data_IF_636496652523
#
_entry.id   IF_636496652523
#
_cell.length_a   1.000
_cell.length_b   1.000
_cell.length_c   1.000
_cell.angle_alpha   90.00
_cell.angle_beta   90.00
_cell.angle_gamma   90.00
#
_symmetry.space_group_name_H-M   'P 1'
#
loop_
_entity.id
_entity.type
_entity.pdbx_description
1 polymer ?
#
# COMPACT_ATOMS: atom_id res chain seq x y z
N UNK A 1 42.77 38.67 -35.83
CA UNK A 1 42.16 37.72 -34.36
C UNK A 1 41.47 37.39 -33.70
N UNK A 2 40.55 37.91 -34.67
CA UNK A 2 38.88 38.04 -34.36
C UNK A 2 38.14 36.73 -34.68
N UNK A 3 38.89 36.28 -35.47
CA UNK A 3 37.65 34.88 -36.15
C UNK A 3 37.94 34.06 -35.54
N UNK A 4 39.45 33.66 -35.33
CA UNK A 4 40.43 32.52 -34.77
C UNK A 4 39.70 32.61 -33.30
N UNK A 5 38.99 33.23 -32.40
CA UNK A 5 38.77 33.54 -31.49
C UNK A 5 37.26 32.87 -31.39
N UNK A 6 36.50 33.15 -32.07
CA UNK A 6 34.61 33.33 -32.51
C UNK A 6 34.91 31.23 -33.48
N UNK A 7 36.09 30.74 -34.29
CA UNK A 7 35.97 29.63 -34.52
C UNK A 7 36.47 28.47 -33.75
N UNK A 8 37.42 28.86 -32.27
CA UNK A 8 37.78 27.93 -31.48
C UNK A 8 36.47 28.47 -30.65
N UNK A 9 35.80 28.96 -30.08
CA UNK A 9 34.20 29.42 -29.30
C UNK A 9 33.45 28.45 -30.49
N UNK A 10 33.21 28.50 -31.12
CA UNK A 10 32.64 27.18 -31.90
C UNK A 10 32.55 26.15 -31.68
N UNK A 11 33.84 25.40 -31.71
CA UNK A 11 34.52 24.09 -31.79
C UNK A 11 34.22 23.75 -30.11
N UNK A 12 34.43 24.61 -28.82
CA UNK A 12 34.82 23.97 -27.71
C UNK A 12 32.87 23.76 -27.15
N UNK A 13 31.83 24.63 -28.06
CA UNK A 13 30.41 24.08 -27.88
C UNK A 13 29.96 23.19 -28.78
N UNK A 14 30.81 22.57 -29.34
CA UNK A 14 30.16 21.19 -29.87
C UNK A 14 30.50 19.79 -29.16
N UNK A 15 32.10 20.09 -28.49
CA UNK A 15 32.07 18.80 -27.46
C UNK A 15 31.42 18.92 -26.46
N UNK A 16 30.40 19.71 -25.96
CA UNK A 16 29.32 19.60 -24.68
C UNK A 16 28.03 19.08 -24.92
N UNK A 17 27.93 18.96 -26.39
CA UNK A 17 26.41 18.70 -26.49
C UNK A 17 26.63 16.61 -26.28
N UNK A 18 27.62 16.57 -26.91
CA UNK A 18 28.10 14.90 -26.91
C UNK A 18 28.41 14.30 -25.58
N UNK A 19 28.51 14.72 -24.27
CA UNK A 19 29.11 14.73 -22.96
C UNK A 19 28.03 14.06 -21.93
N UNK A 20 26.82 14.38 -22.62
CA UNK A 20 25.55 13.60 -22.16
C UNK A 20 24.46 12.55 -22.66
N UNK A 21 25.62 11.60 -23.44
CA UNK A 21 25.07 10.36 -23.57
C UNK A 21 24.33 9.68 -22.69
N UNK A 22 23.87 9.18 -21.99
CA UNK A 22 23.80 8.29 -21.28
C UNK A 22 24.72 7.13 -21.32
N UNK A 23 25.40 6.44 -21.33
CA UNK A 23 26.53 5.37 -21.76
C UNK A 23 25.12 4.07 -21.22
N UNK A 24 23.93 4.26 -22.11
CA UNK A 24 23.19 3.02 -21.97
C UNK A 24 24.26 2.01 -23.10
N UNK A 25 24.07 1.33 -22.00
CA UNK A 25 24.45 -0.16 -23.22
C UNK A 25 23.33 -1.17 -23.31
N UNK A 26 23.17 -0.42 -24.58
CA UNK A 26 22.17 -0.85 -26.05
C UNK A 26 21.82 -2.32 -26.19
N UNK A 27 23.22 -3.48 -25.70
CA UNK A 27 23.15 -4.69 -25.94
C UNK A 27 22.71 -5.40 -24.35
N UNK A 28 22.77 -4.34 -23.37
CA UNK A 28 22.44 -4.93 -22.09
C UNK A 28 21.05 -4.52 -22.02
N UNK A 29 20.76 -3.76 -22.43
CA UNK A 29 18.96 -2.82 -22.75
C UNK A 29 18.14 -3.49 -23.56
N UNK A 30 18.32 -4.70 -24.56
CA UNK A 30 17.94 -5.02 -25.42
C UNK A 30 18.07 -6.42 -25.34
N UNK A 31 19.26 -7.22 -24.44
CA UNK A 31 18.92 -8.24 -23.53
C UNK A 31 18.36 -8.50 -22.95
N UNK A 32 18.13 -7.43 -21.91
CA UNK A 32 16.66 -7.32 -20.62
C UNK A 32 15.55 -7.23 -20.93
N UNK A 33 15.06 -6.12 -22.03
CA UNK A 33 13.85 -6.18 -23.19
C UNK A 33 13.64 -7.35 -23.97
N UNK A 34 14.25 -7.90 -24.18
CA UNK A 34 13.94 -9.19 -24.95
C UNK A 34 13.60 -10.31 -24.63
N UNK A 35 14.60 -10.67 -23.26
CA UNK A 35 14.01 -11.57 -22.83
C UNK A 35 13.26 -11.31 -21.23
N UNK A 36 12.44 -10.31 -21.49
CA UNK A 36 11.42 -9.84 -20.07
C UNK A 36 10.68 -11.53 -20.09
N UNK A 37 10.70 -12.36 -21.05
CA UNK A 37 9.77 -13.43 -21.08
C UNK A 37 8.25 -13.29 -21.43
N UNK A 38 7.30 -13.98 -21.48
CA UNK A 38 5.82 -14.20 -21.65
C UNK A 38 5.29 -13.50 -20.13
N UNK A 39 4.65 -12.61 -20.15
CA UNK A 39 3.65 -11.65 -19.45
C UNK A 39 3.06 -12.91 -18.48
N UNK A 40 2.48 -12.86 -17.46
CA UNK A 40 1.47 -13.75 -16.68
C UNK A 40 0.30 -13.39 -17.36
N UNK A 41 -0.81 -14.18 -17.15
CA UNK A 41 -2.01 -13.41 -16.95
C UNK A 41 -2.85 -12.85 -16.19
N UNK A 42 -3.78 -12.17 -16.54
CA UNK A 42 -4.57 -11.43 -15.50
C UNK A 42 -5.56 -12.53 -14.58
N UNK A 43 -5.56 -13.92 -14.81
CA UNK A 43 -6.66 -14.53 -14.35
C UNK A 43 -5.17 -15.41 -13.47
N UNK A 44 -4.02 -15.50 -13.98
CA UNK A 44 -3.36 -16.25 -13.18
C UNK A 44 -2.69 -15.20 -11.64
N UNK A 45 -2.67 -13.79 -12.36
CA UNK A 45 -2.03 -13.01 -11.49
C UNK A 45 -3.65 -12.67 -10.16
N UNK A 46 -4.61 -12.72 -10.94
CA UNK A 46 -6.13 -13.17 -9.90
C UNK A 46 -5.98 -14.03 -8.70
N UNK A 47 -6.12 -15.22 -9.04
CA UNK A 47 -5.51 -16.35 -8.54
C UNK A 47 -4.41 -16.44 -7.39
N UNK A 48 -3.10 -15.33 -7.71
CA UNK A 48 -2.04 -15.25 -6.96
C UNK A 48 -2.32 -14.51 -5.59
N UNK A 49 -3.35 -13.83 -5.64
CA UNK A 49 -3.49 -12.67 -4.83
C UNK A 49 -4.38 -13.52 -3.61
N UNK A 50 -4.30 -12.86 -2.52
CA UNK A 50 -5.49 -13.14 -1.68
C UNK A 50 -6.00 -11.60 -0.66
N UNK A 51 -6.98 -11.73 -0.38
CA UNK A 51 -7.83 -10.43 0.22
C UNK A 51 -8.67 -10.60 1.30
N UNK A 52 -8.16 -10.90 2.62
CA UNK A 52 -9.28 -11.40 3.69
C UNK A 52 -9.55 -10.31 4.76
N UNK A 53 -10.43 -10.75 5.81
CA UNK A 53 -10.67 -9.76 6.61
C UNK A 53 -10.28 -11.07 8.25
N UNK A 54 -8.74 -10.74 8.74
CA UNK A 54 -8.38 -12.10 9.47
C UNK A 54 -8.46 -11.92 10.82
N UNK A 55 -9.54 -11.08 11.43
CA UNK A 55 -9.18 -10.76 12.56
C UNK A 55 -11.23 -11.37 13.59
N UNK A 56 -11.43 -12.09 14.00
CA UNK A 56 -13.26 -11.69 14.49
C UNK A 56 -12.98 -10.44 15.16
N UNK A 57 -13.99 -10.17 15.21
CA UNK A 57 -14.03 -9.30 16.30
C UNK A 57 -14.64 -10.01 17.53
N UNK A 58 -14.88 -8.80 18.25
CA UNK A 58 -15.49 -9.88 19.84
C UNK A 58 -16.16 -10.50 19.90
N UNK A 59 -17.72 -10.70 18.96
CA UNK A 59 -18.28 -11.53 18.81
C UNK A 59 -18.16 -12.92 18.14
N UNK A 60 -16.54 -13.24 17.92
CA UNK A 60 -15.96 -14.00 16.63
C UNK A 60 -16.73 -13.86 15.32
N UNK A 61 -17.11 -12.90 15.24
CA UNK A 61 -17.49 -12.12 13.62
C UNK A 61 -16.51 -12.18 12.64
N UNK A 62 -15.92 -12.61 11.81
CA UNK A 62 -14.83 -12.20 10.79
C UNK A 62 -15.35 -11.12 9.82
N UNK A 63 -16.79 -11.01 9.13
CA UNK A 63 -17.63 -9.88 8.59
C UNK A 63 -17.46 -8.52 9.09
N UNK A 64 -16.70 -7.48 8.38
CA UNK A 64 -17.03 -6.08 8.54
C UNK A 64 -16.18 -5.98 8.86
N UNK A 65 -14.99 -6.40 9.86
CA UNK A 65 -13.60 -6.12 10.71
C UNK A 65 -12.83 -4.80 9.92
N UNK A 66 -12.44 -3.67 10.49
CA UNK A 66 -11.85 -3.30 10.06
C UNK A 66 -10.10 -3.67 9.22
N UNK A 67 -9.95 -4.52 9.98
CA UNK A 67 -8.51 -5.29 9.32
C UNK A 67 -8.75 -6.15 8.30
N UNK A 68 -7.70 -5.46 6.97
CA UNK A 68 -7.94 -6.48 6.03
C UNK A 68 -6.41 -7.03 5.24
N UNK A 69 -6.06 -8.10 5.50
CA UNK A 69 -4.98 -8.73 5.18
C UNK A 69 -4.99 -9.02 3.66
N UNK A 70 -3.73 -8.68 2.83
CA UNK A 70 -3.53 -8.35 1.60
C UNK A 70 -2.33 -9.37 1.31
N UNK A 71 -2.10 -10.14 0.52
CA UNK A 71 -1.20 -11.01 0.29
C UNK A 71 -1.14 -11.65 -1.18
N UNK A 72 0.32 -10.98 -1.96
CA UNK A 72 0.13 -11.92 -3.05
C UNK A 72 1.14 -13.05 -3.42
N UNK A 73 1.19 -14.28 -3.52
CA UNK A 73 2.04 -15.34 -3.59
C UNK A 73 2.94 -15.78 -4.74
N UNK A 74 2.85 -14.85 -5.72
CA UNK A 74 4.04 -14.66 -6.58
C UNK A 74 4.55 -13.30 -6.03
N UNK A 75 6.04 -13.13 -5.47
CA UNK A 75 6.91 -12.42 -4.66
C UNK A 75 7.57 -12.11 -6.30
N UNK A 76 7.50 -12.75 -7.17
CA UNK A 76 8.66 -13.05 -8.61
C UNK A 76 7.30 -12.29 -9.29
N UNK A 77 6.40 -11.65 -9.61
CA UNK A 77 5.34 -10.19 -9.86
C UNK A 77 5.54 -9.26 -8.74
N UNK A 78 6.55 -8.60 -8.81
CA UNK A 78 6.23 -7.03 -7.76
C UNK A 78 5.10 -5.89 -8.63
N UNK A 79 4.76 -5.58 -7.60
CA UNK A 79 3.64 -4.93 -7.73
C UNK A 79 3.04 -3.13 -6.74
N UNK A 80 1.77 -3.05 -6.39
CA UNK A 80 1.21 -2.51 -5.70
C UNK A 80 -0.34 -2.56 -5.72
N UNK A 81 -0.87 -2.71 -4.64
CA UNK A 81 -2.37 -2.81 -3.67
C UNK A 81 -2.43 -1.37 -3.99
N UNK A 82 -3.85 -1.31 -4.35
CA UNK A 82 -5.03 0.02 -5.00
C UNK A 82 -5.90 -0.19 -3.92
N UNK A 83 -6.76 0.62 -3.05
CA UNK A 83 -7.46 0.65 -1.89
C UNK A 83 -8.56 1.65 -2.27
N UNK A 84 -9.53 1.95 -2.79
CA UNK A 84 -10.17 2.79 -3.09
C UNK A 84 -11.81 2.88 -2.15
N UNK A 85 -12.43 3.91 -1.90
CA UNK A 85 -13.53 4.07 -1.16
C UNK A 85 -14.48 5.32 -1.02
N UNK A 86 -15.16 5.69 -1.38
CA UNK A 86 -15.95 6.84 -1.20
C UNK A 86 -17.14 6.90 -2.32
N UNK A 87 -17.96 7.90 -2.03
CA UNK A 87 -19.18 8.05 -2.95
C UNK A 87 -18.09 8.92 -4.85
N UNK A 88 -19.18 9.22 -5.06
CA UNK A 88 -19.12 9.76 -6.27
C UNK A 88 -18.79 11.48 -5.55
N UNK A 89 -17.92 12.15 -6.16
CA UNK A 89 -16.97 13.39 -5.77
C UNK A 89 -16.45 13.32 -4.20
N UNK A 90 -16.63 12.35 -3.30
CA UNK A 90 -15.36 11.92 -2.56
C UNK A 90 -14.66 11.02 -2.42
N UNK A 91 -14.16 10.45 -3.56
CA UNK A 91 -13.44 9.12 -3.76
C UNK A 91 -12.29 9.43 -2.87
N UNK A 92 -11.74 8.49 -2.50
CA UNK A 92 -10.45 8.36 -1.78
C UNK A 92 -9.73 7.22 -2.31
N UNK A 93 -8.39 7.21 -2.09
CA UNK A 93 -7.50 6.39 -2.88
C UNK A 93 -6.29 6.36 -1.78
N UNK A 94 -5.86 4.88 -1.14
CA UNK A 94 -4.49 4.36 -0.99
C UNK A 94 -3.80 3.38 -1.75
N UNK A 95 -2.50 3.95 -1.95
CA UNK A 95 -1.39 2.81 -2.92
C UNK A 95 -0.69 2.33 -1.76
N UNK A 96 -0.32 0.63 -1.99
CA UNK A 96 1.11 0.53 -0.64
C UNK A 96 1.88 -0.82 -1.89
N UNK A 97 2.87 -0.17 -1.49
CA UNK A 97 3.65 -0.88 -2.41
C UNK A 97 4.57 -2.38 -1.58
N UNK A 98 4.25 -3.43 -1.95
CA UNK A 98 4.54 -4.46 -0.80
C UNK A 98 3.66 -5.96 -1.37
N UNK A 99 4.14 -6.87 -1.59
CA UNK A 99 3.68 -7.99 -1.69
C UNK A 99 2.26 -8.10 -0.39
N UNK A 100 2.78 -8.11 0.89
CA UNK A 100 1.87 -8.98 1.82
C UNK A 100 1.63 -7.08 2.81
N UNK A 101 0.42 -6.92 3.24
CA UNK A 101 0.52 -5.90 4.14
C UNK A 101 -1.11 -6.29 4.89
N UNK A 102 -1.16 -6.17 6.15
CA UNK A 102 -2.81 -5.76 6.84
C UNK A 102 -3.04 -4.40 7.45
N UNK A 103 -4.10 -4.12 6.46
CA UNK A 103 -4.45 -2.84 6.42
C UNK A 103 -5.51 -2.49 7.18
N UNK A 104 -5.22 -1.14 8.30
CA UNK A 104 -6.27 -0.74 8.84
C UNK A 104 -7.32 0.39 8.31
N UNK A 105 -8.79 -0.27 8.01
CA UNK A 105 -9.44 0.80 7.41
C UNK A 105 -10.09 1.85 8.27
N UNK A 106 -10.38 3.03 8.26
CA UNK A 106 -10.56 4.07 9.46
C UNK A 106 -12.24 4.61 9.56
N UNK A 107 -12.76 4.05 8.22
CA UNK A 107 -14.12 4.48 8.21
C UNK A 107 -15.01 3.14 7.69
N UNK A 108 -16.07 3.37 8.47
CA UNK A 108 -17.49 2.49 7.72
C UNK A 108 -17.39 2.01 6.37
N UNK A 109 -17.42 1.46 5.17
CA UNK A 109 -16.95 1.72 3.70
C UNK A 109 -17.47 0.08 2.81
N UNK A 110 -17.45 0.78 1.48
CA UNK A 110 -17.23 -0.77 1.24
C UNK A 110 -15.89 -0.37 0.20
N UNK A 111 -14.43 -1.08 0.17
CA UNK A 111 -13.49 -0.87 -0.09
C UNK A 111 -13.39 -1.82 -1.42
N UNK A 112 -12.98 -1.02 -1.94
CA UNK A 112 -12.40 -1.51 -3.88
C UNK A 112 -11.19 -1.69 -3.78
N UNK A 113 -10.54 -3.16 -3.56
CA UNK A 113 -9.19 -3.35 -3.58
C UNK A 113 -8.63 -4.07 -5.21
N UNK A 114 -7.78 -3.78 -5.46
CA UNK A 114 -7.50 -4.71 -6.44
C UNK A 114 -5.62 -4.29 -6.19
N UNK A 115 -4.71 -5.53 -7.42
CA UNK A 115 -3.22 -5.22 -7.07
C UNK A 115 -2.99 -5.34 -8.66
N UNK A 116 -1.96 -4.23 -8.66
CA UNK A 116 -1.17 -3.94 -10.20
C UNK A 116 0.02 -4.51 -10.13
N UNK A 117 0.36 -5.62 -10.76
CA UNK A 117 1.33 -6.41 -11.17
C UNK A 117 2.09 -6.24 -12.49
N UNK A 118 3.37 -6.26 -12.18
CA UNK A 118 4.31 -6.08 -13.03
C UNK A 118 5.08 -7.26 -13.98
N UNK A 119 4.73 -7.53 -14.72
CA UNK A 119 5.41 -8.72 -15.55
C UNK A 119 5.57 -8.90 -17.32
N UNK A 120 7.02 -8.69 -17.61
CA UNK A 120 7.78 -8.62 -18.75
C UNK A 120 7.31 -7.78 -19.32
N UNK A 121 7.59 -6.86 -18.82
CA UNK A 121 7.26 -5.05 -18.97
C UNK A 121 6.17 -4.59 -19.15
N UNK A 122 4.98 -5.16 -18.97
CA UNK A 122 3.47 -5.11 -18.92
C UNK A 122 2.87 -4.72 -17.62
N UNK A 123 2.37 -3.70 -17.47
CA UNK A 123 1.03 -3.57 -15.79
C UNK A 123 -0.20 -4.69 -16.20
N UNK A 124 -0.28 -5.91 -15.29
CA UNK A 124 -1.53 -6.33 -15.42
C UNK A 124 -2.46 -5.58 -14.37
N UNK A 125 -3.45 -5.49 -14.36
CA UNK A 125 -4.62 -5.13 -13.26
C UNK A 125 -5.49 -6.41 -13.24
N UNK A 126 -5.64 -6.51 -12.19
CA UNK A 126 -6.52 -8.14 -11.34
C UNK A 126 -7.93 -7.03 -10.89
N UNK A 127 -8.98 -7.83 -10.83
CA UNK A 127 -10.61 -7.56 -10.70
C UNK A 127 -10.75 -6.81 -9.21
N UNK A 128 -11.09 -5.87 -9.31
CA UNK A 128 -10.90 -5.33 -7.51
C UNK A 128 -12.34 -6.22 -6.94
N UNK A 129 -12.01 -6.93 -6.06
CA UNK A 129 -12.56 -7.26 -5.02
C UNK A 129 -13.12 -6.34 -3.86
N UNK A 130 -14.46 -6.22 -3.66
CA UNK A 130 -15.24 -5.16 -2.51
C UNK A 130 -15.29 -5.87 -1.36
N UNK A 131 -14.66 -5.37 -0.56
CA UNK A 131 -14.54 -5.75 1.06
C UNK A 131 -15.32 -4.87 1.60
N UNK A 132 -16.66 -5.37 2.77
CA UNK A 132 -17.24 -3.99 3.26
C UNK A 132 -16.59 -4.18 4.57
N UNK A 133 -16.36 -2.98 5.31
CA UNK A 133 -16.31 -2.69 7.02
C UNK A 133 -17.33 -1.55 7.57
N UNK A 134 -18.25 -2.76 7.99
CA UNK A 134 -18.99 -2.04 9.15
C UNK A 134 -18.65 -1.37 10.62
N UNK A 135 -17.65 -2.21 11.22
CA UNK A 135 -17.00 -1.99 12.16
C UNK A 135 -15.71 -1.64 12.85
N UNK A 136 -15.73 -0.27 12.37
CA UNK A 136 -14.47 0.14 12.35
C UNK A 136 -14.28 0.87 14.38
N UNK A 137 -13.99 -0.10 14.95
CA UNK A 137 -13.97 0.32 16.42
C UNK A 137 -12.81 -0.65 17.29
N UNK A 138 -11.73 -0.11 17.75
CA UNK A 138 -10.84 -0.45 18.33
C UNK A 138 -10.67 -1.40 19.81
N UNK A 139 -10.33 -1.72 19.93
CA UNK A 139 -9.97 -2.67 21.26
C UNK A 139 -9.85 -1.06 22.46
N UNK A 140 -8.87 -0.17 21.59
CA UNK A 140 -8.44 0.37 23.28
C UNK A 140 -9.58 1.61 23.06
N UNK A 141 -10.52 1.46 22.15
CA UNK A 141 -11.85 2.80 22.43
C UNK A 141 -12.52 1.72 23.04
N UNK A 142 -13.11 0.77 22.80
CA UNK A 142 -13.59 -0.39 24.20
C UNK A 142 -12.94 -0.30 25.08
N UNK A 143 -11.92 -0.45 25.34
CA UNK A 143 -11.35 -0.41 26.77
C UNK A 143 -11.15 0.76 27.37
N UNK A 144 -11.24 2.29 26.49
CA UNK A 144 -11.21 3.14 27.31
C UNK A 144 -12.42 4.06 27.71
N UNK A 145 -13.74 3.96 26.42
CA UNK A 145 -14.58 4.49 26.77
C UNK A 145 -15.89 3.05 27.60
N UNK A 146 -15.82 2.15 26.94
CA UNK A 146 -16.52 0.86 27.67
C UNK A 146 -17.70 0.71 26.52
N UNK A 147 -17.88 1.26 25.13
CA UNK A 147 -18.34 1.53 24.24
C UNK A 147 -18.09 0.40 23.40
N UNK A 148 -19.07 -0.52 22.49
CA UNK A 148 -19.18 -1.68 21.77
C UNK A 148 -19.30 -1.48 20.31
N UNK A 149 -19.73 -0.44 19.64
CA UNK A 149 -19.47 0.28 19.18
C UNK A 149 -19.42 2.18 18.70
N UNK A 150 -19.10 2.37 17.94
CA UNK A 150 -19.33 4.25 17.43
C UNK A 150 -20.38 4.64 17.65
N UNK A 151 -21.54 4.01 17.54
CA UNK A 151 -23.20 4.66 17.85
C UNK A 151 -23.41 5.17 19.38
N UNK A 152 -22.76 4.00 20.04
CA UNK A 152 -23.00 3.96 21.48
C UNK A 152 -22.54 4.82 22.08
N UNK A 153 -23.24 6.41 22.29
CA UNK A 153 -23.21 7.56 22.69
C UNK A 153 -23.51 7.38 24.40
N UNK A 154 -24.01 6.11 24.94
CA UNK A 154 -24.64 6.02 26.07
C UNK A 154 -23.40 5.17 27.22
N UNK A 155 -22.29 4.70 26.55
CA UNK A 155 -21.23 3.89 27.34
C UNK A 155 -20.52 5.38 28.31
N UNK A 156 -20.44 4.16 29.43
CA UNK A 156 -19.59 5.10 30.51
C UNK A 156 -18.98 3.79 30.78
N UNK A 157 -17.47 4.23 31.24
CA UNK A 157 -16.44 3.47 32.31
C UNK A 157 -16.21 4.67 33.09
N UNK A 158 -16.23 3.95 34.44
CA UNK A 158 -15.49 4.65 35.64
C UNK A 158 -13.92 4.23 35.68
N UNK A 159 -12.91 5.33 35.55
CA UNK A 159 -11.74 4.77 35.89
C UNK A 159 -11.09 4.91 37.49
N UNK A 160 -10.71 4.15 38.09
CA UNK A 160 -10.21 4.41 39.24
C UNK A 160 -8.50 4.38 39.33
N UNK A 161 -7.94 5.42 39.77
CA UNK A 161 -6.46 5.38 39.97
C UNK A 161 -6.27 4.47 41.12
N UNK A 162 -5.46 3.49 40.80
CA UNK A 162 -4.71 2.77 41.80
C UNK A 162 -4.33 3.65 42.69
N UNK A 163 -3.97 3.66 44.38
CA UNK A 163 -3.49 4.09 45.15
C UNK A 163 -1.84 3.12 45.08
N UNK A 164 -1.32 3.96 44.90
CA UNK A 164 -0.07 3.42 44.88
C UNK A 164 0.74 3.52 45.73
N UNK A 165 0.72 3.38 47.20
CA UNK A 165 1.88 3.93 47.78
C UNK A 165 3.29 3.84 47.68
N UNK A 166 3.80 4.71 47.65
CA UNK A 166 5.29 4.77 46.79
C UNK A 166 6.37 4.42 48.04
N UNK A 167 5.69 3.33 48.87
CA UNK A 167 6.73 2.54 49.87
C UNK A 167 6.68 0.95 49.46
N UNK A 168 5.48 0.50 48.48
CA UNK A 168 5.62 -0.77 48.62
C UNK A 168 6.24 -1.24 46.98
N UNK A 169 6.65 0.00 46.24
CA UNK A 169 7.84 -0.38 44.94
C UNK A 169 8.62 -0.62 45.06
N UNK A 170 9.50 -0.35 46.11
CA UNK A 170 10.53 -0.73 46.33
C UNK A 170 11.70 -1.88 47.07
N UNK A 171 10.52 -2.61 47.29
CA UNK A 171 11.02 -4.22 48.04
C UNK A 171 10.38 -5.49 47.59
N UNK A 172 10.56 -5.67 46.40
CA UNK A 172 11.10 -7.12 45.66
C UNK A 172 11.97 -7.48 44.88
#
# INVERSE_FOLDING_TARGET
>A
MKVTKILIAMLASAFIVTACDPIEDEDLRDKYVTDAGTPITKEALQAAISITQPFPNQDGVVEGDQYIALKNSRPDIGGSWHIEWGGEGSKQSKTLVTDNATVIMESNADYSIYYMGISANQIIKTDPVVVTVTNVFDDWSTYFTGATDKSDKSAKKTWKFREVSWGSVCNT
#
